data_IF_955133264786
#
_entry.id   IF_955133264786
#
_cell.length_a   1.000
_cell.length_b   1.000
_cell.length_c   1.000
_cell.angle_alpha   90.00
_cell.angle_beta   90.00
_cell.angle_gamma   90.00
#
_symmetry.space_group_name_H-M   'P 1'
#
loop_
_entity.id
_entity.type
_entity.pdbx_description
1 polymer ?
#
# COMPACT_ATOMS: atom_id res chain seq x y z
N UNK A 1 18.90 -42.80 30.75
CA UNK A 1 18.38 -41.92 30.24
C UNK A 1 18.35 -41.13 31.54
N UNK A 2 18.96 -39.63 31.56
CA UNK A 2 19.02 -39.08 32.65
C UNK A 2 18.48 -37.72 32.20
N UNK A 3 16.98 -37.65 32.53
CA UNK A 3 16.40 -36.17 32.08
C UNK A 3 16.53 -35.04 33.29
N UNK A 4 17.46 -33.77 32.51
CA UNK A 4 17.63 -33.09 33.51
C UNK A 4 17.08 -32.41 33.84
N UNK A 5 16.75 -32.15 35.21
CA UNK A 5 15.56 -31.08 35.91
C UNK A 5 15.19 -30.03 35.66
N UNK A 6 14.33 -29.50 35.79
CA UNK A 6 13.72 -27.93 35.44
C UNK A 6 14.58 -26.92 35.96
N UNK A 7 14.16 -26.05 35.58
CA UNK A 7 15.49 -24.29 36.14
C UNK A 7 14.77 -23.26 36.94
N UNK A 8 13.79 -23.82 37.86
CA UNK A 8 13.51 -23.15 38.73
C UNK A 8 13.57 -23.68 40.11
N UNK A 9 14.48 -24.71 40.27
CA UNK A 9 14.89 -25.03 41.86
C UNK A 9 15.23 -23.97 42.16
N UNK A 10 15.32 -23.96 43.82
CA UNK A 10 16.00 -23.20 44.29
C UNK A 10 17.18 -23.97 45.22
N UNK A 11 18.14 -23.87 44.90
CA UNK A 11 19.84 -24.52 45.76
C UNK A 11 20.92 -24.71 44.64
N UNK A 12 21.86 -24.53 45.71
CA UNK A 12 23.28 -24.22 44.86
C UNK A 12 23.73 -24.04 43.25
N UNK A 13 23.51 -23.45 42.51
CA UNK A 13 24.26 -23.27 41.21
C UNK A 13 25.53 -22.60 41.25
N UNK A 14 26.54 -23.85 41.27
CA UNK A 14 27.74 -23.28 41.46
C UNK A 14 28.64 -24.91 40.90
N UNK A 15 28.22 -25.35 40.05
CA UNK A 15 28.81 -26.26 39.04
C UNK A 15 29.63 -25.62 38.10
N UNK A 16 30.58 -25.12 38.55
CA UNK A 16 32.08 -24.76 38.20
C UNK A 16 31.58 -23.29 37.07
N UNK A 17 31.90 -21.91 37.00
CA UNK A 17 32.40 -21.45 36.07
C UNK A 17 33.88 -22.26 35.56
N UNK A 18 33.55 -23.23 34.56
CA UNK A 18 34.57 -23.80 33.28
C UNK A 18 34.50 -22.66 33.06
N UNK A 19 35.79 -21.70 33.13
CA UNK A 19 36.30 -20.24 32.56
C UNK A 19 36.61 -20.91 31.11
N UNK A 20 35.70 -20.72 30.32
CA UNK A 20 35.67 -20.98 28.97
C UNK A 20 37.25 -20.59 28.79
N UNK A 21 38.12 -21.34 28.19
CA UNK A 21 39.76 -21.30 27.83
C UNK A 21 39.15 -19.96 27.12
N UNK A 22 40.41 -18.94 27.21
CA UNK A 22 40.35 -18.10 26.42
C UNK A 22 40.64 -18.62 24.65
N UNK A 23 39.59 -18.18 24.15
CA UNK A 23 40.32 -18.48 22.28
C UNK A 23 41.60 -17.85 22.15
N UNK A 24 42.82 -18.22 21.62
CA UNK A 24 43.74 -18.21 20.79
C UNK A 24 43.08 -16.83 20.18
N UNK A 25 44.52 -15.70 19.97
CA UNK A 25 43.72 -14.43 19.34
C UNK A 25 43.92 -15.05 17.87
N UNK A 26 44.64 -16.15 17.35
CA UNK A 26 44.43 -16.80 16.12
C UNK A 26 43.24 -17.44 15.89
N UNK A 27 42.40 -17.95 16.88
CA UNK A 27 40.93 -18.87 16.51
C UNK A 27 40.01 -17.53 16.59
N UNK A 28 40.56 -16.32 17.18
CA UNK A 28 39.66 -15.44 17.17
C UNK A 28 39.85 -14.69 15.90
N UNK A 29 40.81 -14.16 15.01
CA UNK A 29 40.66 -13.89 13.96
C UNK A 29 40.24 -14.45 12.84
N UNK A 30 40.45 -16.20 13.01
CA UNK A 30 39.77 -17.09 11.55
C UNK A 30 38.87 -16.93 12.04
N UNK A 31 37.74 -16.43 13.30
CA UNK A 31 36.22 -16.99 13.53
C UNK A 31 35.91 -15.38 12.72
N UNK A 32 36.30 -14.78 13.15
CA UNK A 32 36.04 -12.96 12.58
C UNK A 32 36.02 -13.01 10.73
N UNK A 33 37.07 -14.00 10.03
CA UNK A 33 37.17 -14.05 9.15
C UNK A 33 35.91 -15.16 8.32
N UNK A 34 35.65 -16.38 8.88
CA UNK A 34 34.89 -17.18 8.52
C UNK A 34 33.38 -16.27 9.18
N UNK A 35 33.15 -15.40 9.88
CA UNK A 35 31.81 -14.99 10.21
C UNK A 35 31.77 -13.84 8.92
N UNK A 36 32.74 -13.14 8.52
CA UNK A 36 32.43 -12.21 7.25
C UNK A 36 32.42 -12.81 6.36
N UNK A 37 32.68 -13.94 5.69
CA UNK A 37 32.67 -14.88 4.31
C UNK A 37 31.33 -15.40 4.43
N UNK A 38 30.71 -16.35 5.87
CA UNK A 38 29.12 -16.27 5.77
C UNK A 38 28.30 -15.53 5.68
N UNK A 39 28.48 -14.33 6.00
CA UNK A 39 27.87 -12.68 6.07
C UNK A 39 27.97 -12.17 4.57
N UNK A 40 29.16 -12.24 3.75
CA UNK A 40 29.06 -12.22 2.25
C UNK A 40 28.28 -13.09 1.42
N UNK A 41 28.15 -14.32 1.53
CA UNK A 41 27.94 -15.32 1.00
C UNK A 41 26.59 -14.90 1.08
N UNK A 42 25.63 -14.97 2.11
CA UNK A 42 24.30 -15.10 2.73
C UNK A 42 23.88 -13.26 1.66
N UNK A 43 24.42 -12.32 1.70
CA UNK A 43 24.58 -11.35 0.75
C UNK A 43 24.43 -11.56 -0.53
N UNK A 44 25.30 -12.20 -0.97
CA UNK A 44 25.07 -12.34 -2.66
C UNK A 44 23.81 -13.69 -2.83
N UNK A 45 23.61 -14.60 -1.91
CA UNK A 45 22.33 -15.45 -2.42
C UNK A 45 21.01 -14.76 -2.13
N UNK A 46 21.04 -13.72 -1.48
CA UNK A 46 20.32 -12.84 -1.11
C UNK A 46 20.02 -11.92 -2.29
N UNK A 47 21.02 -11.33 -3.19
CA UNK A 47 20.72 -10.18 -4.18
C UNK A 47 20.77 -11.33 -5.69
N UNK A 48 21.21 -12.77 -5.78
CA UNK A 48 20.79 -13.55 -6.71
C UNK A 48 19.34 -14.46 -6.85
N UNK A 49 18.71 -13.73 -5.47
CA UNK A 49 17.55 -14.14 -5.38
C UNK A 49 16.60 -13.27 -6.24
N UNK A 50 16.88 -12.02 -5.34
CA UNK A 50 16.21 -10.69 -5.97
C UNK A 50 16.33 -10.35 -7.43
N UNK A 51 17.66 -10.74 -7.86
CA UNK A 51 17.79 -10.41 -9.68
C UNK A 51 17.27 -11.80 -10.48
N UNK A 52 17.15 -12.76 -9.69
CA UNK A 52 16.41 -14.43 -10.60
C UNK A 52 14.86 -13.31 -10.60
N UNK A 53 14.27 -13.10 -9.66
CA UNK A 53 12.93 -12.97 -9.51
C UNK A 53 12.49 -11.66 -10.09
N UNK A 54 14.01 -10.66 -10.22
CA UNK A 54 13.87 -9.92 -11.34
C UNK A 54 13.90 -9.99 -12.77
N UNK A 55 14.26 -11.09 -13.35
CA UNK A 55 14.71 -11.58 -14.44
C UNK A 55 12.93 -11.96 -15.32
N UNK A 56 13.05 -13.03 -14.16
CA UNK A 56 11.74 -13.71 -14.44
C UNK A 56 10.42 -12.59 -14.92
N UNK A 57 10.26 -11.88 -13.80
CA UNK A 57 9.36 -10.52 -13.70
C UNK A 57 9.25 -9.90 -15.12
N UNK A 58 10.72 -9.58 -15.74
CA UNK A 58 11.02 -9.07 -16.92
C UNK A 58 11.09 -10.08 -17.99
N UNK A 59 10.94 -11.53 -17.97
CA UNK A 59 10.59 -12.34 -19.01
C UNK A 59 9.02 -12.48 -19.09
N UNK A 60 8.70 -12.36 -18.11
CA UNK A 60 6.96 -12.31 -18.20
C UNK A 60 6.51 -11.28 -17.83
N UNK A 61 7.32 -10.01 -18.52
CA UNK A 61 6.31 -8.79 -19.29
C UNK A 61 5.15 -9.02 -20.45
N UNK A 62 4.02 -9.26 -20.05
CA UNK A 62 3.29 -10.02 -20.79
C UNK A 62 3.52 -8.93 -22.39
N UNK A 63 3.53 -9.36 -23.10
CA UNK A 63 3.27 -8.72 -24.27
C UNK A 63 1.92 -7.94 -24.17
N UNK A 64 1.72 -6.43 -24.11
CA UNK A 64 0.38 -5.23 -23.95
C UNK A 64 -0.32 -5.24 -24.99
N UNK A 65 -1.37 -6.26 -25.63
CA UNK A 65 -2.23 -6.07 -26.77
C UNK A 65 -2.54 -4.75 -27.24
N UNK A 66 -2.26 -4.18 -28.26
CA UNK A 66 -2.78 -2.97 -28.53
C UNK A 66 -3.96 -2.18 -28.35
N UNK A 67 -5.19 -3.30 -28.27
CA UNK A 67 -6.54 -2.79 -28.00
C UNK A 67 -6.01 -2.64 -26.60
N UNK A 68 -5.38 -3.44 -25.54
CA UNK A 68 -5.32 -2.55 -23.97
C UNK A 68 -4.78 -1.20 -23.82
N UNK A 69 -3.59 -0.67 -24.94
CA UNK A 69 -3.20 0.15 -25.01
C UNK A 69 -4.42 1.25 -25.34
N UNK A 70 -5.15 1.17 -26.66
CA UNK A 70 -6.08 1.64 -26.59
C UNK A 70 -7.48 2.25 -25.91
N UNK A 71 -8.35 1.25 -25.14
CA UNK A 71 -8.71 1.49 -24.14
C UNK A 71 -8.52 2.08 -23.02
N UNK A 72 -7.02 2.17 -22.78
CA UNK A 72 -6.29 2.75 -21.62
C UNK A 72 -6.15 4.30 -21.96
N UNK A 73 -5.90 4.37 -23.18
CA UNK A 73 -5.67 5.73 -23.79
C UNK A 73 -7.49 6.65 -23.82
N UNK A 74 -8.09 6.01 -24.13
CA UNK A 74 -10.04 6.37 -24.51
C UNK A 74 -10.26 6.35 -23.06
N UNK A 75 -9.82 5.63 -21.72
CA UNK A 75 -10.24 5.55 -20.56
C UNK A 75 -9.85 7.18 -19.54
N UNK A 76 -8.70 7.19 -20.00
CA UNK A 76 -7.74 8.09 -19.94
C UNK A 76 -8.49 9.61 -20.30
N UNK A 77 -8.67 9.44 -21.32
CA UNK A 77 -9.32 10.87 -21.90
C UNK A 77 -10.98 11.14 -21.20
N UNK A 78 -11.55 9.74 -21.13
CA UNK A 78 -13.12 9.81 -20.44
C UNK A 78 -12.65 10.75 -19.32
N UNK A 79 -11.71 9.88 -18.65
CA UNK A 79 -11.52 11.13 -16.92
C UNK A 79 -11.19 12.10 -16.78
N UNK A 80 -10.59 12.46 -17.65
CA UNK A 80 -9.73 13.68 -18.30
C UNK A 80 -11.53 15.18 -18.24
N UNK A 81 -12.07 14.55 -19.02
CA UNK A 81 -13.24 15.23 -19.57
C UNK A 81 -13.77 15.24 -18.00
N UNK A 82 -14.24 14.10 -17.83
CA UNK A 82 -14.96 14.31 -16.15
C UNK A 82 -14.69 15.47 -15.15
N UNK A 83 -13.12 14.91 -15.53
CA UNK A 83 -12.33 15.96 -14.35
C UNK A 83 -12.57 17.34 -14.72
N UNK A 84 -12.48 17.84 -15.64
CA UNK A 84 -12.85 19.39 -15.97
C UNK A 84 -14.26 19.69 -16.04
N UNK A 85 -15.00 18.72 -16.25
CA UNK A 85 -16.58 19.26 -15.98
C UNK A 85 -17.18 19.74 -14.79
N UNK A 86 -15.88 18.57 -13.41
CA UNK A 86 -16.28 18.85 -12.30
C UNK A 86 -15.98 20.08 -11.79
N UNK A 87 -14.73 20.52 -12.34
CA UNK A 87 -13.83 21.87 -12.34
C UNK A 87 -15.27 22.51 -12.62
N UNK A 88 -15.69 22.99 -13.74
CA UNK A 88 -16.47 24.04 -14.28
C UNK A 88 -17.52 24.16 -13.60
N UNK A 89 -18.21 23.12 -12.74
CA UNK A 89 -19.61 22.81 -11.84
C UNK A 89 -19.11 23.45 -10.66
N UNK A 90 -18.33 23.03 -10.20
CA UNK A 90 -17.05 24.24 -8.59
C UNK A 90 -17.28 25.30 -9.09
N UNK A 91 -16.21 25.39 -10.10
CA UNK A 91 -15.95 26.93 -9.86
C UNK A 91 -17.29 27.51 -10.12
N UNK A 92 -18.60 27.35 -11.17
CA UNK A 92 -19.91 27.76 -11.69
C UNK A 92 -20.54 27.90 -9.76
N UNK A 93 -20.39 27.17 -9.41
CA UNK A 93 -20.79 27.49 -7.51
C UNK A 93 -20.53 28.66 -7.18
N UNK A 94 -18.94 28.52 -6.79
CA UNK A 94 -18.44 29.82 -6.25
C UNK A 94 -18.73 31.10 -7.22
N UNK A 95 -19.05 31.15 -8.57
CA UNK A 95 -19.56 32.39 -9.34
C UNK A 95 -20.83 32.75 -8.68
N UNK A 96 -21.70 31.84 -8.01
CA UNK A 96 -23.39 32.17 -7.44
C UNK A 96 -23.48 32.60 -6.60
N UNK A 97 -22.64 32.44 -5.45
CA UNK A 97 -22.67 32.99 -3.94
C UNK A 97 -21.76 33.91 -3.83
N UNK A 98 -21.20 34.76 -4.87
CA UNK A 98 -20.19 35.21 -4.78
C UNK A 98 -18.90 35.04 -4.00
N UNK A 99 -17.51 35.83 -4.04
CA UNK A 99 -16.44 35.18 -3.65
C UNK A 99 -16.35 35.42 -1.78
N UNK A 100 -17.16 36.57 -1.24
CA UNK A 100 -17.10 36.76 0.01
C UNK A 100 -17.60 35.61 0.94
N UNK A 101 -19.10 35.29 0.45
CA UNK A 101 -20.20 33.97 1.02
C UNK A 101 -19.72 32.98 0.96
N UNK A 102 -18.71 32.82 -0.18
CA UNK A 102 -18.21 31.20 -0.14
C UNK A 102 -16.88 31.53 0.56
N UNK A 103 -15.94 32.54 0.73
CA UNK A 103 -14.83 32.58 2.12
C UNK A 103 -15.34 32.13 2.90
N UNK A 104 -16.53 32.84 3.71
CA UNK A 104 -17.31 32.38 4.74
C UNK A 104 -17.70 31.20 5.35
N UNK A 105 -18.65 30.32 4.16
CA UNK A 105 -18.81 29.11 4.18
C UNK A 105 -17.45 27.80 4.43
N UNK A 106 -16.17 28.57 3.98
CA UNK A 106 -15.03 27.73 3.45
C UNK A 106 -14.41 28.19 5.43
N UNK A 107 -14.14 29.13 5.69
CA UNK A 107 -14.27 29.69 6.99
C UNK A 107 -15.01 28.75 8.70
N UNK A 108 -15.83 28.29 8.29
CA UNK A 108 -16.50 27.61 9.05
C UNK A 108 -16.19 26.04 8.45
N UNK A 109 -15.76 25.81 7.54
CA UNK A 109 -15.79 24.33 7.53
C UNK A 109 -14.24 23.56 8.03
N UNK A 110 -14.70 22.58 8.73
CA UNK A 110 -12.94 21.66 9.37
C UNK A 110 -12.02 21.96 8.40
N UNK A 111 -10.86 21.36 8.40
CA UNK A 111 -9.65 20.97 7.92
C UNK A 111 -10.18 19.62 6.98
N UNK A 112 -9.62 19.38 6.14
CA UNK A 112 -9.70 18.47 5.06
C UNK A 112 -8.29 17.51 5.13
N UNK A 113 -8.44 16.29 5.21
CA UNK A 113 -7.58 15.44 4.94
C UNK A 113 -7.84 14.54 3.56
N UNK A 114 -7.35 14.87 2.49
CA UNK A 114 -7.38 14.12 1.30
C UNK A 114 -5.73 13.48 1.58
N UNK A 115 -6.60 12.30 0.81
CA UNK A 115 -5.80 10.78 0.16
C UNK A 115 -5.98 10.39 -0.96
N UNK A 116 -4.82 10.40 -1.44
CA UNK A 116 -4.70 9.70 -2.90
C UNK A 116 -5.18 8.35 -2.80
N UNK A 117 -6.37 7.73 -3.32
CA UNK A 117 -6.69 6.66 -3.45
C UNK A 117 -6.32 5.74 -5.18
N UNK A 118 -6.97 6.93 -6.09
CA UNK A 118 -6.58 6.31 -7.51
C UNK A 118 -5.03 5.79 -8.08
N UNK A 119 -4.46 4.40 -9.28
CA UNK A 119 -3.44 4.70 -9.07
C UNK A 119 -2.98 5.50 -10.61
N UNK A 120 -1.96 4.39 -11.28
CA UNK A 120 -1.37 5.10 -12.64
C UNK A 120 -2.10 5.45 -13.66
N UNK A 121 -3.30 4.59 -13.71
CA UNK A 121 -3.91 5.29 -14.82
C UNK A 121 -5.03 6.80 -14.72
N UNK A 122 -4.24 7.73 -14.49
CA UNK A 122 -4.61 8.96 -14.29
C UNK A 122 -4.14 9.92 -15.46
N UNK A 123 -4.86 10.91 -15.87
CA UNK A 123 -4.99 11.97 -16.88
C UNK A 123 -3.84 12.73 -16.46
N UNK A 124 -3.26 13.29 -17.70
CA UNK A 124 -1.95 14.32 -16.81
C UNK A 124 -2.59 15.66 -16.39
N UNK A 125 -3.45 15.64 -16.34
CA UNK A 125 -4.15 16.90 -15.66
C UNK A 125 -4.56 16.78 -14.05
N UNK A 126 -4.86 15.40 -13.90
CA UNK A 126 -5.49 15.03 -12.56
C UNK A 126 -3.89 14.83 -11.94
N UNK A 127 -2.70 14.52 -12.46
CA UNK A 127 -1.55 14.00 -11.88
C UNK A 127 -0.78 15.73 -11.24
N UNK A 128 -0.94 16.66 -12.40
CA UNK A 128 -0.37 18.46 -12.32
C UNK A 128 -1.26 18.26 -10.87
N UNK A 129 -3.01 18.49 -10.72
CA UNK A 129 -3.86 18.70 -9.36
C UNK A 129 -2.76 18.04 -8.36
N UNK A 130 -2.82 16.77 -8.17
CA UNK A 130 -1.91 15.80 -7.14
C UNK A 130 -0.58 16.71 -6.70
N UNK A 131 0.16 16.84 -7.74
CA UNK A 131 1.52 17.81 -7.48
C UNK A 131 1.51 19.04 -6.70
N UNK A 132 0.21 19.80 -7.38
CA UNK A 132 -0.03 21.04 -6.66
C UNK A 132 0.11 21.04 -4.82
N UNK A 133 -0.51 20.22 -4.63
CA UNK A 133 -1.20 19.88 -3.28
C UNK A 133 0.04 18.76 -2.67
N UNK A 134 1.19 18.44 -3.66
CA UNK A 134 2.52 17.31 -3.15
C UNK A 134 1.70 15.89 -2.47
N UNK A 135 0.93 15.64 -3.27
CA UNK A 135 0.29 14.07 -3.20
C UNK A 135 0.85 13.13 -4.68
N UNK A 136 2.18 13.41 -4.76
CA UNK A 136 3.00 12.19 -5.55
C UNK A 136 2.84 10.88 -5.37
N UNK A 137 2.94 10.75 -4.35
CA UNK A 137 2.89 9.31 -3.80
C UNK A 137 1.47 8.45 -3.98
N UNK A 138 1.50 7.30 -3.99
CA UNK A 138 -0.80 6.93 -4.32
C UNK A 138 0.00 6.29 -2.70
N UNK A 139 -1.26 6.29 -2.11
CA UNK A 139 -2.09 6.56 -0.57
C UNK A 139 -1.08 7.99 -0.22
N UNK A 140 -0.77 9.29 -0.77
CA UNK A 140 0.09 9.72 0.34
C UNK A 140 -1.19 10.72 0.68
N UNK A 141 -1.32 11.83 1.81
CA UNK A 141 -2.11 12.63 2.55
C UNK A 141 -1.64 13.16 2.64
N UNK A 142 -2.68 14.55 2.78
CA UNK A 142 -2.48 15.62 3.52
C UNK A 142 -3.59 16.58 4.08
N UNK A 143 -3.28 17.30 4.96
CA UNK A 143 -4.24 18.30 5.72
C UNK A 143 -4.02 19.25 4.74
N UNK A 144 -5.18 20.22 4.39
CA UNK A 144 -5.76 21.27 4.27
C UNK A 144 -7.30 21.93 4.77
N UNK A 145 -6.34 23.11 4.70
CA UNK A 145 -7.38 24.26 5.22
C UNK A 145 -8.03 24.35 3.40
N UNK A 146 -9.29 24.69 3.73
CA UNK A 146 -9.90 25.06 2.30
C UNK A 146 -10.24 26.66 1.91
N UNK A 147 -9.77 27.13 0.79
CA UNK A 147 -9.77 28.26 0.50
C UNK A 147 -10.49 28.34 -1.07
N UNK A 148 -10.94 29.48 -1.27
CA UNK A 148 -11.80 29.65 -2.37
C UNK A 148 -10.87 29.47 -3.70
N UNK A 149 -9.94 29.00 -3.58
CA UNK A 149 -8.86 29.01 -4.98
C UNK A 149 -8.77 27.03 -4.63
N UNK A 150 -8.16 26.77 -3.26
CA UNK A 150 -7.92 25.41 -3.31
C UNK A 150 -9.77 24.06 -3.03
N UNK A 151 -10.29 25.01 -2.86
CA UNK A 151 -11.51 23.95 -2.78
C UNK A 151 -12.31 23.60 -3.97
N UNK A 152 -12.26 24.45 -5.03
CA UNK A 152 -12.88 23.47 -6.61
C UNK A 152 -11.57 22.36 -6.35
N UNK A 153 -10.74 22.81 -6.63
CA UNK A 153 -9.37 21.28 -6.79
C UNK A 153 -9.66 20.38 -5.88
N UNK A 154 -9.83 20.28 -4.35
CA UNK A 154 -10.72 19.46 -3.85
C UNK A 154 -11.64 18.74 -4.55
N UNK A 155 -12.32 19.16 -4.49
CA UNK A 155 -13.81 18.70 -5.16
C UNK A 155 -13.32 18.15 -6.75
N UNK A 156 -12.58 18.46 -7.57
CA UNK A 156 -12.19 18.22 -8.89
C UNK A 156 -11.62 16.56 -8.56
N UNK A 157 -10.72 16.67 -7.30
CA UNK A 157 -9.77 15.36 -7.20
C UNK A 157 -10.90 14.35 -6.44
N UNK A 158 -11.95 14.77 -6.09
CA UNK A 158 -12.66 13.80 -5.40
C UNK A 158 -13.24 12.24 -5.97
N UNK A 159 -13.28 12.18 -7.32
CA UNK A 159 -13.14 10.74 -8.04
C UNK A 159 -11.67 10.11 -7.62
N UNK A 160 -10.72 10.74 -7.51
CA UNK A 160 -9.36 9.99 -7.24
C UNK A 160 -8.94 10.31 -6.28
N UNK A 161 -9.35 10.64 -4.54
CA UNK A 161 -8.92 10.64 -3.81
C UNK A 161 -10.07 10.61 -2.96
N UNK A 162 -9.75 10.28 -2.14
CA UNK A 162 -10.97 10.03 -0.60
C UNK A 162 -10.50 11.52 0.24
N UNK A 163 -11.53 11.89 0.02
CA UNK A 163 -11.80 13.31 1.46
C UNK A 163 -12.67 13.52 2.14
N UNK A 164 -12.01 13.70 3.41
CA UNK A 164 -13.06 13.96 4.78
C UNK A 164 -12.58 14.57 5.94
N UNK A 165 -12.70 14.39 6.75
CA UNK A 165 -12.34 15.00 8.37
C UNK A 165 -11.93 14.33 9.21
N UNK A 166 -10.52 14.77 9.63
CA UNK A 166 -10.15 13.63 10.51
C UNK A 166 -10.78 13.96 11.72
N UNK A 167 -11.36 12.91 12.96
CA UNK A 167 -11.52 13.06 14.04
C UNK A 167 -10.38 13.88 14.99
N UNK A 168 -10.65 14.02 16.18
CA UNK A 168 -9.31 14.63 16.85
C UNK A 168 -8.48 13.67 17.35
N UNK A 169 -8.81 12.84 17.55
CA UNK A 169 -8.03 11.21 17.96
C UNK A 169 -7.31 11.12 16.83
N UNK A 170 -7.81 10.50 15.88
CA UNK A 170 -7.94 9.72 14.77
C UNK A 170 -6.25 10.85 14.35
N UNK A 171 -6.80 11.69 14.59
CA UNK A 171 -5.44 13.41 13.77
C UNK A 171 -4.39 13.17 14.74
N UNK A 172 -4.35 13.30 16.09
CA UNK A 172 -3.34 12.60 16.90
C UNK A 172 -2.53 12.22 16.87
N UNK A 173 -3.49 10.58 16.52
CA UNK A 173 -2.67 9.16 16.62
C UNK A 173 -2.01 10.23 14.64
N UNK A 174 -2.54 10.18 14.04
CA UNK A 174 -2.07 10.48 12.72
C UNK A 174 -0.82 11.22 12.29
N UNK A 175 -0.70 12.34 13.57
CA UNK A 175 0.44 13.51 13.96
C UNK A 175 1.70 12.53 14.44
N UNK A 176 1.24 11.99 15.86
CA UNK A 176 1.97 11.10 16.43
C UNK A 176 3.07 10.21 15.72
N UNK A 177 2.05 9.30 15.08
CA UNK A 177 2.80 7.77 14.38
C UNK A 177 3.42 8.41 12.73
N UNK A 178 3.16 9.44 12.16
CA UNK A 178 3.46 9.50 11.04
C UNK A 178 3.84 11.17 10.12
N UNK A 179 3.83 11.94 11.76
CA UNK A 179 3.97 13.60 11.19
C UNK A 179 5.25 13.93 11.49
N UNK A 180 5.39 14.83 10.15
CA UNK A 180 6.69 15.14 9.69
C UNK A 180 6.32 16.52 9.08
N UNK A 181 7.95 17.24 9.19
CA UNK A 181 8.00 19.03 8.75
C UNK A 181 8.43 18.76 7.60
N UNK A 182 7.54 19.64 6.64
CA UNK A 182 8.21 19.86 5.46
C UNK A 182 9.11 21.03 5.33
N UNK A 183 10.12 21.37 4.56
CA UNK A 183 10.82 22.53 4.74
C UNK A 183 11.43 22.86 2.94
N UNK A 184 10.87 24.14 3.07
CA UNK A 184 10.35 24.68 1.97
C UNK A 184 12.07 25.05 0.61
N UNK A 185 12.59 25.37 1.92
CA UNK A 185 13.79 25.53 0.87
C UNK A 185 15.06 24.53 0.71
N UNK A 186 14.96 23.36 1.33
CA UNK A 186 15.30 21.98 1.16
C UNK A 186 14.79 21.22 0.86
N UNK A 187 13.36 21.70 -0.23
CA UNK A 187 12.26 20.72 -0.12
C UNK A 187 12.37 19.16 0.02
N UNK A 188 12.54 18.64 1.33
CA UNK A 188 13.07 17.84 2.43
C UNK A 188 12.15 17.58 3.43
N UNK A 189 11.26 16.48 3.77
CA UNK A 189 10.25 15.93 4.72
C UNK A 189 11.67 15.41 5.90
N UNK A 190 10.92 16.05 7.26
CA UNK A 190 12.06 15.02 8.60
C UNK A 190 10.87 14.76 8.94
N UNK A 191 10.81 13.54 9.48
CA UNK A 191 9.81 13.33 10.59
C UNK A 191 10.33 13.88 11.98
N UNK A 192 8.61 14.02 13.00
CA UNK A 192 8.79 14.87 14.07
C UNK A 192 9.39 13.71 15.15
N UNK A 193 10.92 13.85 15.53
CA UNK A 193 11.62 13.04 16.46
C UNK A 193 11.65 13.39 17.99
N UNK A 194 11.03 14.88 18.30
CA UNK A 194 10.83 15.27 19.86
C UNK A 194 10.17 17.18 19.55
N UNK A 195 10.19 17.49 20.55
CA UNK A 195 9.43 18.32 20.66
C UNK A 195 10.07 19.95 20.56
N UNK A 196 11.13 19.85 20.72
CA UNK A 196 12.05 20.93 20.29
C UNK A 196 12.47 21.08 19.17
N UNK A 197 12.31 20.22 17.68
CA UNK A 197 12.04 20.10 16.48
C UNK A 197 10.63 20.79 15.89
N UNK A 198 9.58 20.65 16.91
CA UNK A 198 8.65 21.11 16.29
C UNK A 198 8.50 22.79 17.03
N UNK A 199 9.02 22.85 17.96
CA UNK A 199 9.07 24.25 18.58
C UNK A 199 9.51 25.10 17.92
N UNK A 200 10.93 24.35 17.09
CA UNK A 200 12.21 25.45 16.41
C UNK A 200 11.26 25.87 15.12
N UNK A 201 10.65 24.81 14.43
CA UNK A 201 9.26 25.38 13.33
C UNK A 201 8.25 25.98 13.41
N UNK A 202 7.55 25.84 14.23
CA UNK A 202 6.31 26.20 14.68
C UNK A 202 6.41 26.94 15.80
N UNK A 203 7.51 27.37 16.57
CA UNK A 203 7.24 28.24 17.71
C UNK A 203 6.69 29.61 17.56
N UNK A 204 6.76 30.14 16.52
CA UNK A 204 6.40 31.29 16.33
C UNK A 204 4.93 31.53 15.93
N UNK A 205 4.30 30.34 16.36
CA UNK A 205 2.75 30.33 16.26
C UNK A 205 2.19 29.64 17.38
N UNK A 206 3.21 29.74 18.39
CA UNK A 206 2.88 28.95 19.77
C UNK A 206 2.38 27.52 19.78
N UNK A 207 3.23 26.72 18.57
CA UNK A 207 3.14 25.15 18.70
C UNK A 207 4.06 24.84 19.11
N UNK A 208 4.10 24.49 20.42
CA UNK A 208 5.10 23.50 21.28
C UNK A 208 5.24 21.80 21.50
N UNK A 209 4.18 21.41 21.20
CA UNK A 209 4.43 19.83 21.41
C UNK A 209 2.98 19.54 20.24
N UNK A 210 3.17 17.99 19.97
CA UNK A 210 2.13 17.62 18.91
C UNK A 210 0.61 18.03 19.42
N UNK A 211 0.41 18.14 20.58
CA UNK A 211 -1.07 18.15 20.86
C UNK A 211 -1.38 19.18 20.73
N UNK A 212 -0.82 20.44 21.09
CA UNK A 212 -1.18 22.13 20.60
C UNK A 212 -1.00 21.82 19.25
N UNK A 213 -0.40 21.27 18.04
CA UNK A 213 -0.53 20.99 16.79
C UNK A 213 -1.75 20.50 16.15
N UNK A 214 -2.50 19.30 17.15
CA UNK A 214 -4.00 18.72 16.81
C UNK A 214 -4.33 20.00 17.11
N UNK A 215 -4.85 20.83 18.46
CA UNK A 215 -5.66 21.58 18.94
C UNK A 215 -5.92 22.74 17.89
N UNK A 216 -4.67 23.68 17.14
CA UNK A 216 -4.56 24.35 16.54
C UNK A 216 -5.11 23.82 15.03
N UNK A 217 -4.85 22.91 14.63
CA UNK A 217 -5.88 22.23 13.75
C UNK A 217 -7.22 22.37 13.56
N UNK A 218 -7.73 21.61 14.97
CA UNK A 218 -9.23 21.20 14.90
C UNK A 218 -9.80 22.26 15.60
N UNK A 219 -9.22 23.43 16.37
CA UNK A 219 -9.85 24.87 16.78
C UNK A 219 -9.99 25.88 15.51
N UNK A 220 -8.92 25.52 14.73
CA UNK A 220 -8.58 26.40 13.72
C UNK A 220 -8.49 28.20 14.15
N UNK A 221 -7.19 28.03 14.76
CA UNK A 221 -6.33 29.65 15.03
C UNK A 221 -6.47 30.56 13.27
N UNK A 222 -5.69 31.78 14.13
CA UNK A 222 -5.76 32.31 12.81
C UNK A 222 -4.58 31.77 11.52
N UNK A 223 -3.64 31.32 12.40
CA UNK A 223 -2.42 30.89 11.87
C UNK A 223 -2.51 29.28 11.30
N UNK A 224 -3.42 29.06 10.83
CA UNK A 224 -3.70 27.21 10.79
C UNK A 224 -3.00 27.32 9.56
N UNK A 225 -2.96 28.09 8.44
CA UNK A 225 -2.76 28.03 6.99
C UNK A 225 -1.55 27.64 6.52
N UNK A 226 -0.60 28.71 7.65
CA UNK A 226 0.61 28.51 7.91
C UNK A 226 1.32 27.19 8.59
N UNK A 227 0.92 27.07 9.66
CA UNK A 227 0.74 25.65 10.72
C UNK A 227 0.92 25.10 9.53
N UNK A 228 -0.01 24.49 8.76
CA UNK A 228 -0.38 23.16 7.79
C UNK A 228 0.55 23.29 6.82
N UNK A 229 1.50 24.24 6.19
CA UNK A 229 2.41 24.34 5.16
C UNK A 229 3.63 23.72 5.78
N UNK A 230 3.74 24.10 7.01
CA UNK A 230 4.89 23.15 7.55
C UNK A 230 4.92 21.69 7.87
N UNK A 231 3.40 21.50 7.50
CA UNK A 231 3.17 19.76 7.51
C UNK A 231 3.98 19.10 6.24
N UNK A 232 4.25 18.19 6.37
CA UNK A 232 4.76 17.24 5.15
C UNK A 232 3.68 16.35 4.87
N UNK A 233 3.09 15.93 3.51
CA UNK A 233 2.66 14.73 3.39
C UNK A 233 2.22 13.66 4.07
N UNK A 234 1.39 12.73 4.75
CA UNK A 234 1.76 12.03 5.06
C UNK A 234 1.79 10.77 4.28
N UNK A 235 2.45 9.56 4.16
CA UNK A 235 2.56 8.26 3.86
C UNK A 235 1.71 7.31 4.47
N UNK A 236 0.88 7.03 3.47
CA UNK A 236 -0.29 5.58 3.95
C UNK A 236 0.51 4.20 3.29
N UNK A 237 -0.07 3.55 4.25
CA UNK A 237 0.35 2.01 3.74
C UNK A 237 -0.56 1.68 2.83
N UNK A 238 -0.54 0.75 1.83
CA UNK A 238 -1.60 0.03 1.07
C UNK A 238 -2.68 -0.21 1.74
N UNK A 239 -4.01 -0.30 1.95
CA UNK A 239 -4.73 -0.99 2.39
C UNK A 239 -4.79 -2.87 1.99
N UNK A 240 -4.61 -3.26 3.22
CA UNK A 240 -4.01 -5.09 3.32
C UNK A 240 -4.87 -5.54 2.96
N UNK A 241 -6.40 -5.45 2.67
CA UNK A 241 -7.67 -6.51 2.04
C UNK A 241 -6.77 -6.08 0.27
N UNK A 242 -6.72 -4.96 -0.29
CA UNK A 242 -6.51 -4.59 -1.90
C UNK A 242 -4.91 -5.46 -2.21
N UNK A 243 -3.78 -5.49 -1.12
CA UNK A 243 -2.76 -6.35 -1.00
C UNK A 243 -3.11 -7.86 -1.21
N UNK A 244 -4.04 -8.60 -0.68
CA UNK A 244 -4.32 -9.79 -0.86
C UNK A 244 -5.12 -9.63 -1.83
N UNK A 245 -6.66 -8.98 -2.76
CA UNK A 245 -6.99 -9.22 -4.06
C UNK A 245 -6.00 -8.74 -4.90
N UNK A 246 -5.03 -7.62 -5.04
CA UNK A 246 -3.69 -7.83 -6.15
C UNK A 246 -2.94 -9.45 -6.16
N UNK A 247 -2.76 -9.79 -5.11
CA UNK A 247 -2.15 -10.90 -5.26
C UNK A 247 -2.72 -11.79 -4.90
N UNK A 248 -3.95 -12.30 -4.96
CA UNK A 248 -4.68 -13.53 -5.25
C UNK A 248 -4.37 -14.08 -7.02
N UNK A 249 -4.01 -15.46 -6.58
CA UNK A 249 -4.00 -16.53 -7.85
C UNK A 249 -5.08 -16.11 -8.57
N UNK A 250 -5.32 -16.23 -10.42
CA UNK A 250 -6.63 -16.35 -10.89
C UNK A 250 -7.43 -17.31 -10.29
N UNK A 251 -7.18 -18.62 -9.99
CA UNK A 251 -8.27 -19.25 -9.45
C UNK A 251 -9.24 -18.46 -8.00
N UNK A 252 -8.20 -18.09 -7.23
CA UNK A 252 -9.01 -17.27 -6.14
C UNK A 252 -9.63 -15.46 -6.44
N UNK A 253 -9.71 -15.49 -7.86
CA UNK A 253 -10.45 -14.35 -8.08
C UNK A 253 -11.63 -14.86 -8.59
N UNK A 254 -11.38 -15.79 -9.48
CA UNK A 254 -12.32 -16.86 -9.91
C UNK A 254 -13.50 -16.82 -9.18
N UNK A 255 -13.32 -17.31 -7.67
CA UNK A 255 -14.35 -17.42 -6.93
C UNK A 255 -14.98 -16.59 -6.07
N UNK A 256 -14.37 -15.78 -6.03
CA UNK A 256 -14.82 -14.58 -5.42
C UNK A 256 -16.53 -13.79 -6.16
N UNK A 257 -15.61 -13.58 -7.65
CA UNK A 257 -16.65 -12.90 -8.91
C UNK A 257 -17.76 -13.85 -8.90
N UNK A 258 -18.24 -14.64 -8.58
CA UNK A 258 -19.14 -15.72 -9.00
C UNK A 258 -19.24 -17.03 -8.09
N UNK A 259 -19.32 -17.07 -6.70
CA UNK A 259 -18.91 -18.15 -5.69
C UNK A 259 -20.04 -19.52 -6.27
N UNK A 260 -21.09 -18.81 -6.92
CA UNK A 260 -22.40 -19.80 -7.80
C UNK A 260 -21.33 -20.20 -9.26
N UNK A 261 -20.73 -20.02 -9.71
CA UNK A 261 -20.31 -19.96 -11.38
C UNK A 261 -18.85 -20.96 -10.85
N UNK A 262 -18.32 -20.53 -10.27
CA UNK A 262 -17.21 -21.52 -9.92
C UNK A 262 -17.19 -22.78 -9.09
N UNK A 263 -17.88 -23.26 -8.61
CA UNK A 263 -18.82 -24.32 -8.39
C UNK A 263 -19.59 -25.16 -9.14
N UNK A 264 -20.08 -24.39 -10.07
CA UNK A 264 -20.64 -24.84 -11.51
C UNK A 264 -19.62 -25.23 -12.40
N UNK A 265 -18.66 -24.74 -12.43
CA UNK A 265 -17.48 -24.46 -13.68
C UNK A 265 -16.76 -25.98 -12.72
N UNK A 266 -16.22 -26.03 -11.49
CA UNK A 266 -15.57 -27.57 -10.64
C UNK A 266 -16.70 -28.59 -11.11
N UNK A 267 -18.09 -28.34 -11.17
CA UNK A 267 -19.44 -29.54 -11.22
C UNK A 267 -19.15 -30.05 -12.43
N UNK A 268 -19.14 -28.78 -13.76
CA UNK A 268 -18.93 -29.48 -15.18
C UNK A 268 -17.59 -29.90 -15.41
N UNK A 269 -16.42 -29.56 -15.18
CA UNK A 269 -14.96 -30.16 -14.74
C UNK A 269 -15.48 -31.59 -14.73
N UNK A 270 -15.34 -31.63 -13.37
CA UNK A 270 -15.56 -33.07 -12.78
C UNK A 270 -16.90 -34.44 -13.68
N UNK A 271 -17.57 -33.21 -14.05
CA UNK A 271 -18.72 -34.06 -15.10
C UNK A 271 -18.12 -34.67 -16.09
N UNK A 272 -17.60 -33.58 -16.62
CA UNK A 272 -16.38 -33.81 -18.46
C UNK A 272 -15.30 -34.83 -18.11
N UNK A 273 -14.72 -34.85 -16.73
CA UNK A 273 -13.42 -35.68 -16.54
C UNK A 273 -14.19 -37.38 -16.13
N UNK A 274 -14.88 -37.31 -15.39
CA UNK A 274 -16.18 -39.03 -14.74
C UNK A 274 -16.66 -39.52 -16.81
N UNK A 275 -17.04 -38.08 -17.48
CA UNK A 275 -17.50 -38.63 -19.04
C UNK A 275 -16.54 -38.90 -19.85
N UNK A 276 -15.36 -38.83 -19.74
CA UNK A 276 -13.94 -39.32 -20.75
C UNK A 276 -13.28 -40.49 -20.00
N UNK A 277 -13.61 -41.04 -18.40
CA UNK A 277 -12.78 -42.12 -17.94
C UNK A 277 -14.38 -43.19 -18.05
N UNK A 278 -15.76 -42.89 -18.24
CA UNK A 278 -16.32 -43.95 -18.83
C UNK A 278 -16.28 -44.18 -20.03
N UNK A 279 -16.25 -43.30 -21.48
CA UNK A 279 -15.57 -43.77 -22.36
C UNK A 279 -14.47 -44.34 -22.08
N UNK A 280 -13.37 -44.12 -21.81
CA UNK A 280 -12.18 -44.58 -21.73
C UNK A 280 -12.48 -46.52 -20.96
N UNK A 281 -12.96 -46.60 -20.20
CA UNK A 281 -13.65 -48.09 -19.90
C UNK A 281 -14.44 -48.34 -21.01
N UNK A 282 -15.72 -47.62 -21.21
CA UNK A 282 -16.05 -48.50 -22.49
C UNK A 282 -15.13 -49.30 -23.54
N UNK A 283 -14.48 -48.26 -23.96
CA UNK A 283 -13.13 -48.57 -25.04
C UNK A 283 -12.47 -49.88 -24.77
N UNK A 284 -12.39 -49.90 -23.32
CA UNK A 284 -11.00 -51.19 -22.63
C UNK A 284 -12.14 -52.12 -22.91
N UNK A 285 -13.16 -52.12 -22.58
CA UNK A 285 -13.99 -53.27 -22.58
C UNK A 285 -14.39 -54.28 -23.91
N UNK A 286 -14.51 -53.00 -25.08
CA UNK A 286 -15.18 -53.24 -26.40
C UNK A 286 -13.80 -54.35 -26.88
N UNK A 287 -12.46 -53.29 -26.62
CA UNK A 287 -11.46 -54.23 -27.03
C UNK A 287 -11.36 -55.66 -26.41
N UNK A 288 -11.73 -55.63 -24.97
CA UNK A 288 -11.80 -56.97 -24.99
C UNK A 288 -12.10 -57.77 -25.54
N UNK A 289 -13.83 -57.45 -25.54
CA UNK A 289 -14.46 -58.69 -25.88
C UNK A 289 -14.50 -58.90 -27.32
N UNK A 290 -13.84 -57.67 -28.15
CA UNK A 290 -13.24 -57.72 -29.42
C UNK A 290 -12.31 -59.50 -29.81
N UNK A 291 -11.25 -59.20 -28.76
CA UNK A 291 -10.29 -60.20 -28.53
C UNK A 291 -10.99 -61.26 -27.78
N UNK A 292 -12.33 -62.05 -26.95
CA UNK A 292 -12.45 -62.61 -26.86
C UNK A 292 -13.54 -63.33 -27.63
N UNK A 293 -13.50 -62.77 -28.86
CA UNK A 293 -14.98 -63.29 -29.71
C UNK A 293 -13.75 -63.59 -31.02
N UNK A 294 -12.56 -63.19 -31.76
CA UNK A 294 -11.95 -63.89 -32.19
C UNK A 294 -11.01 -64.91 -31.83
N UNK A 295 -10.74 -65.49 -30.15
CA UNK A 295 -10.84 -66.63 -29.73
C UNK A 295 -11.50 -67.46 -29.61
N UNK A 296 -13.02 -67.29 -29.75
CA UNK A 296 -13.95 -68.37 -29.50
C UNK A 296 -14.45 -68.80 -31.09
N UNK A 297 -14.38 -68.14 -32.12
CA UNK A 297 -14.48 -68.16 -34.18
C UNK A 297 -13.43 -69.34 -34.43
N UNK A 298 -12.07 -69.79 -33.88
CA UNK A 298 -10.70 -70.68 -34.42
C UNK A 298 -10.88 -71.51 -33.44
#
# INVERSE_FOLDING_TARGET
>A
MGKNPPKWLPGERVKETILLQRKSVEQLRVDRVLRRDKLQERRERHKAKIDAKRKRKLSTKKFISAQTILKRAQLREKQGRLFQKIGEKATGKKGRMGEEEYGKSLEDSRVVLIVRARGKLIPHEVALAFGRLGLRKLYSARLLCLNPFTDPLVKQLGPFSVVGHPEPAQLNELLRTRGALWNEETKTKRLINGNLMLEKALGEYNVLCIEDLCDVIINKTEHVRDVLKHIAPFDFHPPRQLFMERHRNVYQKMEVMNKESFAAYLAQELKASARREKRAVGKRKAVEESSQSSQKTS
#
